data_IF_037040272857
#
_entry.id   IF_037040272857
#
_cell.length_a   1.000
_cell.length_b   1.000
_cell.length_c   1.000
_cell.angle_alpha   90.00
_cell.angle_beta   90.00
_cell.angle_gamma   90.00
#
_symmetry.space_group_name_H-M   'P 1'
#
loop_
_entity.id
_entity.type
_entity.pdbx_description
1 polymer ?
#
# COMPACT_ATOMS: atom_id res chain seq x y z
N UNK A 1 3.23 -30.43 38.26
CA UNK A 1 1.77 -29.69 38.54
C UNK A 1 1.62 -28.99 36.73
N UNK A 2 0.42 -29.35 36.13
CA UNK A 2 0.71 -28.58 34.93
C UNK A 2 -0.06 -27.67 35.20
N UNK A 3 0.87 -26.40 34.73
CA UNK A 3 0.13 -25.10 34.87
C UNK A 3 -0.97 -24.93 33.52
N UNK A 4 -2.41 -24.35 34.10
CA UNK A 4 -3.46 -23.94 33.25
C UNK A 4 -3.27 -23.44 31.52
N UNK A 5 -3.98 -23.22 30.78
CA UNK A 5 -3.67 -21.94 29.85
C UNK A 5 -4.12 -21.26 30.19
N UNK A 6 -3.58 -19.83 30.05
CA UNK A 6 -4.01 -18.40 30.56
C UNK A 6 -5.24 -18.03 29.39
N UNK A 7 -6.39 -17.97 30.21
CA UNK A 7 -7.48 -17.74 29.08
C UNK A 7 -7.21 -16.03 28.47
N UNK A 8 -7.25 -15.72 27.32
CA UNK A 8 -7.52 -14.75 26.63
C UNK A 8 -7.99 -13.53 27.59
N UNK A 9 -7.36 -12.53 27.56
CA UNK A 9 -7.56 -11.67 28.36
C UNK A 9 -9.34 -10.96 28.03
N UNK A 10 -10.22 -10.73 28.91
CA UNK A 10 -11.17 -9.97 28.26
C UNK A 10 -11.66 -8.99 27.45
N UNK A 11 -12.70 -9.22 26.30
CA UNK A 11 -12.08 -8.06 25.35
C UNK A 11 -12.75 -6.63 26.17
N UNK A 12 -11.68 -5.72 25.47
CA UNK A 12 -12.40 -4.27 25.98
C UNK A 12 -13.51 -3.73 26.62
N UNK A 13 -14.11 -3.27 27.81
CA UNK A 13 -15.67 -2.44 28.18
C UNK A 13 -15.30 -1.78 26.77
N UNK A 14 -17.10 -1.85 26.90
CA UNK A 14 -17.31 -0.90 25.65
C UNK A 14 -17.38 0.76 26.08
N UNK A 15 -17.68 0.87 27.34
CA UNK A 15 -16.70 2.21 28.31
C UNK A 15 -15.48 2.69 27.83
N UNK A 16 -14.82 2.09 28.31
CA UNK A 16 -13.20 2.26 27.38
C UNK A 16 -13.00 2.42 25.98
N UNK A 17 -13.84 1.98 24.71
CA UNK A 17 -13.49 2.32 23.95
C UNK A 17 -14.34 3.71 23.27
N UNK A 18 -15.79 3.84 24.01
CA UNK A 18 -15.98 5.24 23.86
C UNK A 18 -15.22 6.57 24.44
N UNK A 19 -14.65 6.16 25.59
CA UNK A 19 -13.43 7.26 25.88
C UNK A 19 -12.19 7.51 24.90
N UNK A 20 -12.01 6.52 24.56
CA UNK A 20 -10.63 6.19 23.58
C UNK A 20 -10.93 7.06 22.27
N UNK A 21 -12.66 7.04 21.81
CA UNK A 21 -12.92 7.55 20.31
C UNK A 21 -12.95 8.43 20.59
N UNK A 22 -13.74 9.20 21.51
CA UNK A 22 -13.67 10.52 21.83
C UNK A 22 -12.59 11.49 21.91
N UNK A 23 -11.30 10.82 22.46
CA UNK A 23 -10.53 11.48 22.65
C UNK A 23 -9.93 11.51 21.54
N UNK A 24 -9.82 10.56 20.51
CA UNK A 24 -9.22 10.81 19.35
C UNK A 24 -10.02 11.68 18.75
N UNK A 25 -11.11 12.11 18.63
CA UNK A 25 -12.01 12.98 18.39
C UNK A 25 -11.58 14.54 18.36
N UNK A 26 -11.50 14.82 19.99
CA UNK A 26 -10.79 15.82 20.53
C UNK A 26 -9.44 16.35 20.40
N UNK A 27 -8.79 15.27 19.92
CA UNK A 27 -6.89 15.52 19.09
C UNK A 27 -7.76 15.90 17.59
N UNK A 28 -8.64 15.82 17.01
CA UNK A 28 -8.86 15.88 16.02
C UNK A 28 -9.38 17.44 15.07
N UNK A 29 -10.23 17.68 16.72
CA UNK A 29 -10.66 18.79 16.56
C UNK A 29 -9.77 19.91 16.85
N UNK A 30 -8.62 20.06 17.30
CA UNK A 30 -7.43 20.56 17.45
C UNK A 30 -7.43 21.96 16.17
N UNK A 31 -7.15 23.01 16.60
CA UNK A 31 -6.55 23.82 15.35
C UNK A 31 -5.15 23.44 14.89
N UNK A 32 -4.38 23.00 15.97
CA UNK A 32 -3.07 22.56 15.62
C UNK A 32 -3.27 21.16 16.37
N UNK A 33 -2.78 19.83 15.58
CA UNK A 33 -2.93 18.75 15.79
C UNK A 33 -1.49 18.38 16.02
N UNK A 34 -1.53 17.64 17.40
CA UNK A 34 -0.51 17.02 17.88
C UNK A 34 -0.21 15.52 17.33
N UNK A 35 0.70 15.20 16.47
CA UNK A 35 1.20 13.93 15.80
C UNK A 35 1.28 12.99 16.52
N UNK A 36 2.58 13.27 17.90
CA UNK A 36 2.98 12.17 18.86
C UNK A 36 1.53 11.75 19.57
N UNK A 37 0.56 12.25 19.95
CA UNK A 37 -0.87 11.93 20.61
C UNK A 37 -1.98 11.16 19.62
N UNK A 38 -1.51 11.86 18.25
CA UNK A 38 -2.27 11.27 16.96
C UNK A 38 -1.64 9.52 16.92
N UNK A 39 -0.63 9.52 16.83
CA UNK A 39 0.40 8.02 16.31
C UNK A 39 -0.26 7.37 17.54
N UNK A 40 -0.01 7.68 18.80
CA UNK A 40 -0.05 7.05 20.06
C UNK A 40 -1.88 6.59 20.21
N UNK A 41 -2.97 7.34 19.97
CA UNK A 41 -4.06 6.66 19.90
C UNK A 41 -4.64 5.68 18.41
N UNK A 42 -3.64 6.25 17.16
CA UNK A 42 -3.88 5.78 15.95
C UNK A 42 -3.20 3.75 16.50
N UNK A 43 -2.08 4.08 16.84
CA UNK A 43 -1.55 2.18 17.36
C UNK A 43 -2.34 1.56 18.11
N UNK A 44 -3.38 2.03 18.68
CA UNK A 44 -4.13 1.43 19.64
C UNK A 44 -5.48 0.76 18.70
N UNK A 45 -5.26 1.28 17.11
CA UNK A 45 -6.31 1.33 16.13
C UNK A 45 -7.45 2.18 15.66
N UNK A 46 -7.84 2.57 14.56
CA UNK A 46 -9.13 3.44 14.51
C UNK A 46 -9.86 3.52 14.34
N UNK A 47 -10.81 4.10 14.94
CA UNK A 47 -12.81 3.30 14.87
C UNK A 47 -13.56 3.74 13.38
N UNK A 48 -14.08 3.04 12.64
CA UNK A 48 -14.47 2.64 11.41
C UNK A 48 -15.52 3.66 11.58
N UNK A 49 -15.71 4.61 12.50
CA UNK A 49 -17.04 5.93 12.29
C UNK A 49 -16.60 6.89 11.93
N UNK A 50 -17.55 7.41 10.92
CA UNK A 50 -17.37 8.60 10.74
C UNK A 50 -16.29 9.41 9.95
N UNK A 51 -15.83 8.56 9.05
CA UNK A 51 -14.53 8.68 7.96
C UNK A 51 -13.39 9.61 8.97
N UNK A 52 -13.05 9.56 9.93
CA UNK A 52 -12.06 9.44 10.89
C UNK A 52 -10.51 8.45 10.37
N UNK A 53 -10.50 7.27 9.80
CA UNK A 53 -9.79 6.48 9.61
C UNK A 53 -9.35 7.70 8.19
N UNK A 54 -10.02 7.63 7.45
CA UNK A 54 -9.35 8.40 5.95
C UNK A 54 -8.55 9.56 7.10
N UNK A 55 -9.29 10.61 7.44
CA UNK A 55 -8.23 11.80 7.65
C UNK A 55 -7.24 11.09 8.80
N UNK A 56 -7.49 10.47 9.47
CA UNK A 56 -5.93 10.17 10.62
C UNK A 56 -5.26 9.44 9.24
N UNK A 57 -4.78 8.60 8.65
CA UNK A 57 -4.39 7.85 7.57
C UNK A 57 -3.84 8.82 6.69
N UNK A 58 -4.43 9.96 6.07
CA UNK A 58 -4.05 11.28 5.74
C UNK A 58 -2.40 12.90 6.25
N UNK A 59 -3.42 12.33 7.32
CA UNK A 59 -2.55 13.12 8.36
C UNK A 59 -1.23 12.27 8.97
N UNK A 60 -0.87 10.99 8.85
CA UNK A 60 0.06 10.17 9.51
C UNK A 60 1.21 10.02 8.67
N UNK A 61 0.28 10.08 7.20
CA UNK A 61 1.28 9.79 5.76
C UNK A 61 1.75 11.07 5.40
N UNK A 62 1.83 12.24 5.93
CA UNK A 62 2.00 13.85 5.77
C UNK A 62 1.44 14.79 4.84
N UNK A 63 0.38 14.04 3.91
CA UNK A 63 -0.59 14.15 2.90
C UNK A 63 -1.29 15.94 3.46
N UNK A 64 -1.73 15.86 4.57
CA UNK A 64 -2.58 16.72 5.38
C UNK A 64 -1.11 17.03 6.05
N UNK A 65 -1.54 18.74 6.26
CA UNK A 65 -0.86 19.46 7.25
C UNK A 65 -1.00 19.43 8.86
N UNK A 66 -0.46 19.56 10.10
CA UNK A 66 -0.77 19.62 11.22
C UNK A 66 -2.28 20.62 11.37
N UNK A 67 -1.80 21.80 10.69
CA UNK A 67 -3.05 22.83 10.88
C UNK A 67 -3.86 22.52 10.39
N UNK A 68 -5.20 22.82 10.92
CA UNK A 68 -6.12 22.10 10.49
C UNK A 68 -6.80 23.41 8.98
N UNK A 69 -6.29 24.82 9.83
CA UNK A 69 -6.84 25.99 8.88
C UNK A 69 -6.68 25.63 7.31
N UNK A 70 -5.31 25.27 6.79
CA UNK A 70 -4.20 24.98 5.63
C UNK A 70 -5.22 23.15 4.59
N UNK A 71 -6.26 22.80 5.62
CA UNK A 71 -6.10 21.52 5.14
C UNK A 71 -7.38 21.18 3.47
N UNK A 72 -8.30 22.88 3.79
CA UNK A 72 -8.85 22.59 2.55
C UNK A 72 -8.20 23.31 1.12
N UNK A 73 -7.25 24.15 1.63
CA UNK A 73 -6.46 24.68 0.08
C UNK A 73 -5.61 24.06 -0.37
N UNK A 74 -4.77 22.71 0.39
CA UNK A 74 -4.21 21.99 1.10
C UNK A 74 -4.73 20.98 -0.48
N UNK A 75 -6.04 20.15 0.22
CA UNK A 75 -6.36 19.39 -0.43
C UNK A 75 -7.09 20.03 -1.64
N UNK A 76 -7.69 20.96 -2.17
CA UNK A 76 -7.65 21.73 -3.33
C UNK A 76 -6.67 22.01 -4.21
N UNK A 77 -5.67 21.77 -3.54
CA UNK A 77 -4.45 22.49 -4.51
C UNK A 77 -3.46 20.89 -5.20
N UNK A 78 -3.63 19.86 -4.20
CA UNK A 78 -3.45 18.20 -4.67
C UNK A 78 -4.18 17.80 -5.12
N UNK A 79 -5.64 18.04 -5.34
CA UNK A 79 -6.38 17.37 -5.96
C UNK A 79 -6.28 17.97 -7.68
N UNK A 80 -6.41 19.26 -7.71
CA UNK A 80 -6.26 19.87 -8.79
C UNK A 80 -5.06 19.57 -9.67
N UNK A 81 -2.85 19.03 -9.00
CA UNK A 81 -2.21 18.86 -9.39
C UNK A 81 -3.00 17.59 -9.72
N UNK A 82 -3.59 16.44 -9.73
CA UNK A 82 -3.71 15.25 -9.77
C UNK A 82 -4.82 15.29 -11.02
N UNK A 83 -5.53 16.12 -10.64
CA UNK A 83 -6.11 16.40 -12.50
C UNK A 83 -5.29 17.00 -13.92
N UNK A 84 -4.62 17.55 -13.43
CA UNK A 84 -3.67 18.09 -14.37
C UNK A 84 -2.61 16.69 -14.62
N UNK A 85 -2.27 15.78 -13.74
CA UNK A 85 -1.43 14.58 -13.66
C UNK A 85 -2.82 13.48 -14.84
N UNK A 86 -3.90 13.40 -14.50
CA UNK A 86 -4.64 12.90 -15.44
C UNK A 86 -4.21 12.80 -16.75
N UNK A 87 -5.05 14.83 -16.90
CA UNK A 87 -5.08 15.18 -18.36
C UNK A 87 -3.47 15.50 -19.37
N UNK A 88 -2.65 15.31 -18.29
CA UNK A 88 -0.98 14.86 -19.08
C UNK A 88 -0.89 13.38 -19.72
N UNK A 89 -0.50 12.37 -18.56
CA UNK A 89 -0.40 11.02 -18.50
C UNK A 89 -1.33 10.08 -19.24
N UNK A 90 -2.76 10.47 -19.00
CA UNK A 90 -3.82 9.52 -19.29
C UNK A 90 -4.01 10.14 -20.65
N UNK A 91 -4.05 11.16 -21.52
CA UNK A 91 -4.55 11.25 -23.05
C UNK A 91 -4.28 10.15 -23.81
N UNK A 92 -5.31 9.99 -24.67
CA UNK A 92 -4.89 8.90 -25.54
C UNK A 92 -4.23 9.82 -26.34
N UNK A 93 -2.93 8.79 -27.21
CA UNK A 93 -1.85 9.73 -28.31
C UNK A 93 -3.17 9.75 -29.78
N UNK A 94 -4.22 9.15 -29.70
CA UNK A 94 -5.25 9.39 -31.41
C UNK A 94 -5.81 10.47 -30.92
N UNK A 95 -5.94 11.50 -29.76
CA UNK A 95 -6.43 12.56 -29.16
C UNK A 95 -5.89 13.85 -29.40
N UNK A 96 -4.37 13.32 -28.93
CA UNK A 96 -3.52 14.55 -29.02
C UNK A 96 -3.16 14.71 -30.44
N UNK A 97 -3.21 13.51 -31.82
CA UNK A 97 -3.32 13.76 -32.81
C UNK A 97 -4.33 14.51 -33.16
N UNK A 98 -5.39 14.30 -33.13
CA UNK A 98 -6.62 15.01 -33.34
C UNK A 98 -6.31 16.81 -32.74
N UNK A 99 -5.56 16.95 -32.01
CA UNK A 99 -6.02 18.53 -30.75
C UNK A 99 -4.97 19.01 -32.04
N UNK A 100 -3.22 18.17 -32.63
CA UNK A 100 -2.38 18.88 -33.28
C UNK A 100 -3.12 19.17 -34.93
N UNK A 101 -3.83 18.11 -34.98
CA UNK A 101 -4.74 18.46 -36.55
C UNK A 101 -5.44 20.08 -36.40
N UNK A 102 -5.84 20.09 -35.40
CA UNK A 102 -6.88 21.37 -35.26
C UNK A 102 -6.72 22.12 -34.98
N UNK A 103 -5.89 22.71 -34.30
CA UNK A 103 -4.65 24.08 -33.91
C UNK A 103 -3.91 24.72 -35.24
N UNK A 104 -3.32 23.56 -35.93
CA UNK A 104 -2.88 23.68 -37.35
C UNK A 104 -4.09 24.25 -38.07
N UNK A 105 -5.29 24.23 -38.28
CA UNK A 105 -6.17 24.99 -39.43
C UNK A 105 -6.55 26.08 -39.08
N UNK A 106 -5.65 26.92 -37.67
CA UNK A 106 -6.20 28.11 -37.40
C UNK A 106 -5.48 29.73 -37.77
N UNK A 107 -4.62 29.30 -39.17
CA UNK A 107 -3.74 30.30 -39.80
C UNK A 107 -3.70 29.99 -41.42
N UNK A 108 -4.07 29.86 -42.16
CA UNK A 108 -3.92 29.76 -43.42
C UNK A 108 -5.69 30.56 -44.21
N UNK A 109 -6.19 31.70 -44.52
CA UNK A 109 -6.62 32.11 -44.84
C UNK A 109 -7.03 31.44 -45.52
N UNK A 110 -8.73 31.30 -45.99
CA UNK A 110 -9.32 30.77 -47.33
C UNK A 110 -9.23 31.57 -48.42
N UNK A 111 -8.60 30.62 -49.27
CA UNK A 111 -8.82 30.66 -50.75
C UNK A 111 -9.07 29.25 -51.82
N UNK A 112 -10.21 28.84 -51.92
CA UNK A 112 -10.87 27.69 -52.04
C UNK A 112 -9.34 27.18 -53.14
N UNK A 113 -9.86 25.47 -53.49
CA UNK A 113 -10.23 24.68 -54.80
C UNK A 113 -10.80 23.20 -54.51
N UNK A 114 -11.86 23.01 -54.46
CA UNK A 114 -12.41 21.15 -54.73
C UNK A 114 -11.60 20.57 -55.04
N UNK A 115 -10.88 19.87 -54.81
CA UNK A 115 -10.61 18.39 -55.02
C UNK A 115 -10.56 17.32 -53.77
N UNK A 116 -11.65 16.65 -53.97
CA UNK A 116 -12.25 15.03 -53.28
C UNK A 116 -10.62 13.79 -52.88
N UNK A 117 -9.49 14.72 -52.46
CA UNK A 117 -8.65 13.93 -51.83
C UNK A 117 -8.22 14.20 -50.52
N UNK A 118 -8.73 13.34 -49.61
CA UNK A 118 -8.16 13.88 -48.10
C UNK A 118 -7.08 13.51 -48.02
N UNK A 119 -7.04 15.14 -47.30
CA UNK A 119 -4.77 15.30 -47.65
C UNK A 119 -4.64 14.54 -46.26
N UNK A 120 -3.33 14.08 -46.76
CA UNK A 120 -3.16 12.90 -45.49
C UNK A 120 -2.02 14.21 -45.40
N UNK A 121 -2.23 14.25 -43.88
CA UNK A 121 -1.28 14.69 -43.05
C UNK A 121 0.01 14.19 -42.59
N UNK A 122 1.59 15.14 -43.11
CA UNK A 122 2.41 14.36 -43.26
C UNK A 122 2.81 14.14 -41.43
N UNK A 123 2.83 13.29 -41.32
CA UNK A 123 2.99 12.47 -39.64
C UNK A 123 4.95 12.71 -39.69
N UNK A 124 5.19 13.70 -39.26
CA UNK A 124 6.25 13.93 -39.07
C UNK A 124 7.28 12.71 -38.41
N UNK A 125 8.58 12.21 -38.83
CA UNK A 125 9.16 11.13 -38.33
C UNK A 125 9.37 10.40 -37.03
N UNK A 126 9.24 11.51 -36.28
CA UNK A 126 9.30 11.75 -35.06
C UNK A 126 8.35 11.28 -33.76
N UNK A 127 7.44 11.41 -34.99
CA UNK A 127 5.57 11.00 -34.25
C UNK A 127 5.40 10.23 -35.04
N UNK A 128 5.96 8.81 -35.93
CA UNK A 128 5.59 7.87 -36.50
C UNK A 128 5.19 6.57 -35.72
N UNK A 129 3.94 5.94 -35.70
CA UNK A 129 4.16 4.64 -35.04
C UNK A 129 5.12 3.69 -34.66
N UNK A 130 5.91 3.83 -35.84
CA UNK A 130 7.49 2.71 -35.77
C UNK A 130 8.59 3.52 -35.73
N UNK A 131 8.47 4.75 -35.00
CA UNK A 131 9.98 5.81 -34.73
C UNK A 131 10.65 4.62 -33.79
N UNK A 132 11.93 4.71 -34.07
CA UNK A 132 12.92 3.94 -33.31
C UNK A 132 13.54 5.43 -32.05
N UNK A 133 13.06 6.60 -32.36
CA UNK A 133 13.20 7.19 -31.54
C UNK A 133 13.13 7.47 -30.11
N UNK A 134 14.12 7.09 -29.02
CA UNK A 134 14.04 7.35 -27.93
C UNK A 134 12.97 8.77 -27.19
N UNK A 135 12.80 9.32 -28.10
CA UNK A 135 11.92 10.71 -27.55
C UNK A 135 10.35 10.82 -27.84
N UNK A 136 10.26 9.62 -29.08
CA UNK A 136 9.23 9.68 -30.21
C UNK A 136 7.61 9.55 -28.74
N UNK A 137 6.93 10.10 -28.81
CA UNK A 137 5.32 9.45 -28.13
C UNK A 137 4.70 8.47 -28.22
N UNK A 138 5.55 7.22 -29.10
CA UNK A 138 5.17 6.23 -29.60
C UNK A 138 5.96 5.48 -29.11
N UNK A 139 7.43 5.49 -29.34
CA UNK A 139 8.10 4.73 -28.05
C UNK A 139 7.99 4.25 -26.46
N UNK A 140 7.71 6.25 -26.26
CA UNK A 140 7.38 5.93 -24.53
C UNK A 140 5.56 5.54 -24.58
N UNK A 141 5.01 5.46 -25.59
CA UNK A 141 3.71 5.01 -25.07
C UNK A 141 3.86 3.03 -25.17
N UNK A 142 4.81 2.64 -25.98
CA UNK A 142 5.17 1.23 -26.38
C UNK A 142 5.75 0.62 -25.20
N UNK A 143 6.59 1.04 -24.38
CA UNK A 143 7.27 1.06 -23.73
C UNK A 143 6.21 0.81 -21.94
N UNK A 144 4.99 2.45 -22.29
CA UNK A 144 4.06 2.19 -21.00
C UNK A 144 3.10 1.28 -21.39
N UNK A 145 2.92 0.67 -22.77
CA UNK A 145 1.70 -0.51 -23.27
C UNK A 145 1.89 -1.75 -22.15
N UNK A 146 2.68 -2.02 -21.99
CA UNK A 146 3.78 -3.51 -21.16
C UNK A 146 3.06 -3.24 -19.95
N UNK A 147 3.50 -2.38 -19.08
CA UNK A 147 3.26 -1.74 -18.11
C UNK A 147 1.56 -1.44 -17.45
N UNK A 148 1.06 -1.08 -18.98
CA UNK A 148 -0.77 -0.93 -18.80
C UNK A 148 -1.08 -2.40 -18.85
N UNK A 149 -0.76 -2.90 -19.73
CA UNK A 149 -1.43 -4.36 -19.56
C UNK A 149 -1.18 -5.24 -18.09
N UNK A 150 0.01 -4.67 -17.66
CA UNK A 150 0.20 -5.96 -16.34
C UNK A 150 -0.09 -4.69 -15.19
N UNK A 151 -0.45 -3.26 -15.07
CA UNK A 151 -1.60 -3.10 -14.14
C UNK A 151 -3.18 -3.43 -14.51
N UNK A 152 -3.58 -3.81 -15.41
CA UNK A 152 -4.89 -3.95 -15.98
C UNK A 152 -5.15 -5.45 -15.06
N UNK A 153 -4.53 -6.48 -15.66
CA UNK A 153 -4.38 -7.44 -15.32
C UNK A 153 -4.32 -7.93 -13.54
N UNK A 154 -3.46 -6.79 -12.98
CA UNK A 154 -3.53 -7.19 -11.24
C UNK A 154 -4.50 -6.43 -10.68
N UNK A 155 -5.07 -5.18 -11.12
CA UNK A 155 -5.85 -4.68 -11.12
C UNK A 155 -7.46 -5.38 -10.92
N UNK A 156 -7.60 -6.16 -12.30
CA UNK A 156 -8.94 -7.21 -12.00
C UNK A 156 -8.40 -8.23 -11.01
N UNK A 157 -7.40 -8.59 -10.66
CA UNK A 157 -7.31 -9.41 -9.85
C UNK A 157 -7.10 -9.58 -8.27
N UNK A 158 -6.90 -8.15 -8.18
CA UNK A 158 -7.02 -7.66 -6.52
C UNK A 158 -8.06 -7.66 -5.77
N UNK A 159 -7.84 -8.64 -4.51
CA UNK A 159 -9.34 -8.63 -3.95
C UNK A 159 -10.16 -8.89 -4.03
N UNK A 160 -9.57 -10.68 -4.84
CA UNK A 160 -11.39 -10.96 -5.67
C UNK A 160 -12.72 -11.31 -4.92
N UNK A 161 -12.41 -11.94 -3.85
CA UNK A 161 -13.06 -12.20 -2.51
C UNK A 161 -14.35 -10.44 -2.18
N UNK A 162 -13.92 -9.53 -2.43
CA UNK A 162 -14.40 -8.23 -2.38
C UNK A 162 -15.04 -7.94 -3.74
N UNK A 163 -16.50 -7.49 -3.62
CA UNK A 163 -17.59 -6.95 -4.61
C UNK A 163 -17.01 -5.32 -4.68
N UNK A 164 -16.04 -4.41 -3.44
CA UNK A 164 -15.47 -3.41 -3.78
C UNK A 164 -14.78 -2.99 -5.24
N UNK A 165 -13.57 -4.47 -4.70
CA UNK A 165 -13.00 -4.50 -6.18
C UNK A 165 -12.98 -4.86 -7.36
N UNK A 166 -13.73 -6.18 -6.95
CA UNK A 166 -14.34 -7.27 -7.92
C UNK A 166 -15.57 -7.42 -8.56
N UNK A 167 -16.15 -6.93 -9.47
CA UNK A 167 -17.88 -7.37 -10.35
C UNK A 167 -17.70 -6.40 -10.67
N UNK A 168 -19.11 -7.32 -11.92
CA UNK A 168 -19.29 -6.42 -13.06
C UNK A 168 -20.15 -4.97 -12.99
N UNK A 169 -20.53 -4.35 -11.62
CA UNK A 169 -21.10 -3.51 -11.39
C UNK A 169 -20.20 -2.17 -11.70
N UNK A 170 -21.32 -1.29 -12.01
CA UNK A 170 -20.35 0.03 -12.79
C UNK A 170 -19.78 0.62 -10.87
N UNK A 171 -19.90 0.55 -10.17
CA UNK A 171 -19.22 1.23 -9.38
C UNK A 171 -17.85 0.29 -8.96
N UNK A 172 -17.94 -1.35 -9.07
CA UNK A 172 -17.01 -1.76 -9.19
C UNK A 172 -15.46 -1.51 -10.01
N UNK A 173 -16.39 -0.98 -10.86
CA UNK A 173 -15.59 -1.05 -12.27
C UNK A 173 -15.08 0.08 -12.47
N UNK A 174 -15.61 1.40 -12.23
CA UNK A 174 -15.08 2.70 -11.34
C UNK A 174 -14.13 2.53 -10.41
N UNK A 175 -14.10 1.60 -9.38
CA UNK A 175 -12.88 1.66 -8.90
C UNK A 175 -11.98 1.31 -9.38
N UNK A 176 -11.81 0.16 -10.03
CA UNK A 176 -10.99 -0.46 -10.72
C UNK A 176 -10.10 0.22 -11.66
N UNK A 177 -11.16 1.57 -12.18
CA UNK A 177 -10.28 2.26 -13.06
C UNK A 177 -9.42 3.19 -12.58
N UNK A 178 -10.40 3.90 -11.35
CA UNK A 178 -9.19 4.76 -10.73
C UNK A 178 -8.11 3.75 -10.19
N UNK A 179 -7.99 2.85 -9.25
CA UNK A 179 -6.40 1.98 -9.02
C UNK A 179 -5.59 2.43 -10.46
N UNK A 180 -6.26 1.75 -10.85
CA UNK A 180 -5.33 1.90 -12.74
C UNK A 180 -4.87 2.98 -12.77
N UNK A 181 -5.22 4.25 -12.83
CA UNK A 181 -5.04 5.66 -13.41
C UNK A 181 -4.12 5.84 -11.99
N UNK A 182 -4.22 5.80 -11.06
CA UNK A 182 -3.41 5.98 -10.23
C UNK A 182 -1.71 4.89 -10.04
N UNK A 183 -1.76 3.90 -10.11
CA UNK A 183 -0.46 3.16 -10.48
C UNK A 183 -0.31 3.84 -11.92
N UNK A 184 -0.86 4.12 -12.83
CA UNK A 184 -0.30 4.55 -14.23
C UNK A 184 0.20 5.79 -14.23
N UNK A 185 -0.46 6.58 -13.58
CA UNK A 185 -0.09 8.08 -13.44
C UNK A 185 1.30 7.58 -12.46
N UNK A 186 1.40 6.73 -11.20
CA UNK A 186 2.68 7.04 -10.73
C UNK A 186 3.62 6.26 -11.64
N UNK A 187 3.27 5.07 -12.17
CA UNK A 187 4.72 4.50 -12.88
C UNK A 187 5.08 5.66 -14.01
N UNK A 188 4.30 6.37 -14.69
CA UNK A 188 5.28 7.36 -15.70
C UNK A 188 5.79 8.62 -14.93
N UNK A 189 5.84 8.89 -13.79
CA UNK A 189 6.26 9.71 -12.77
C UNK A 189 7.30 9.03 -12.35
N UNK A 190 7.74 7.95 -12.76
CA UNK A 190 8.79 6.83 -11.23
C UNK A 190 9.52 6.24 -12.14
N UNK A 191 9.67 6.87 -13.23
CA UNK A 191 10.66 5.74 -14.34
C UNK A 191 12.00 5.58 -13.56
N UNK A 192 12.53 5.30 -12.89
CA UNK A 192 13.03 5.36 -11.69
C UNK A 192 12.85 3.85 -11.16
N UNK A 193 11.80 3.88 -10.58
CA UNK A 193 10.88 2.47 -9.99
C UNK A 193 9.72 1.48 -11.04
N UNK A 194 9.07 2.83 -11.58
CA UNK A 194 8.11 1.84 -11.99
C UNK A 194 6.85 1.01 -11.76
N UNK A 195 5.90 0.60 -12.42
CA UNK A 195 4.96 -0.19 -11.42
C UNK A 195 6.25 -1.81 -11.41
N UNK A 196 5.52 -2.53 -10.16
CA UNK A 196 6.08 -3.36 -9.07
C UNK A 196 5.25 -4.27 -8.89
N UNK A 197 4.64 -5.69 -9.37
CA UNK A 197 3.65 -6.28 -8.94
C UNK A 197 3.54 -6.49 -7.38
N UNK A 198 2.28 -6.70 -7.20
CA UNK A 198 2.04 -6.16 -6.03
C UNK A 198 1.46 -4.34 -5.44
N UNK A 199 2.32 -3.42 -6.14
CA UNK A 199 2.00 -2.27 -5.50
C UNK A 199 0.51 -1.93 -5.81
N UNK A 200 -0.30 -2.96 -6.29
CA UNK A 200 -2.01 -2.93 -6.57
C UNK A 200 -2.86 -3.01 -5.00
N UNK A 201 -2.04 -4.26 -4.26
CA UNK A 201 -2.14 -4.47 -2.94
C UNK A 201 -2.21 -3.53 -1.91
N UNK A 202 -0.85 -2.99 -2.05
CA UNK A 202 -0.55 -1.55 -1.15
C UNK A 202 -1.64 -0.33 -1.70
N UNK A 203 -2.29 -0.09 -2.32
CA UNK A 203 -2.81 0.93 -3.17
C UNK A 203 -4.42 0.33 -2.60
N UNK A 204 -4.56 -0.69 -2.73
CA UNK A 204 -6.22 -1.34 -2.29
C UNK A 204 -6.64 -0.65 -0.51
N UNK A 205 -5.96 -0.89 0.22
CA UNK A 205 -6.31 -0.48 1.56
C UNK A 205 -6.83 1.42 1.57
N UNK A 206 -5.69 1.80 1.11
CA UNK A 206 -5.70 3.73 1.22
C UNK A 206 -6.95 3.85 0.47
N UNK A 207 -7.23 3.44 -0.75
CA UNK A 207 -8.03 3.70 -1.72
C UNK A 207 -9.53 3.01 -1.25
N UNK A 208 -9.71 2.17 -0.48
CA UNK A 208 -10.70 1.56 -0.11
C UNK A 208 -11.54 2.55 1.53
N UNK A 209 -10.27 2.78 1.95
CA UNK A 209 -10.79 3.89 3.25
C UNK A 209 -11.08 5.67 2.75
N UNK A 210 -10.12 5.71 1.61
CA UNK A 210 -10.64 6.77 0.85
C UNK A 210 -12.02 6.69 0.28
N UNK A 211 -12.61 5.95 -0.45
CA UNK A 211 -13.70 5.82 -0.73
C UNK A 211 -14.77 5.72 0.02
N UNK A 212 -14.70 4.61 0.84
CA UNK A 212 -15.53 4.72 1.89
C UNK A 212 -15.79 5.72 3.03
N UNK A 213 -15.62 6.70 2.63
CA UNK A 213 -15.83 8.36 3.77
C UNK A 213 -17.42 8.62 3.28
N UNK A 214 -17.51 8.61 4.79
CA UNK A 214 -19.37 9.29 4.56
C UNK A 214 -19.44 10.74 4.26
N UNK A 215 -18.33 11.42 3.70
CA UNK A 215 -18.34 12.62 3.10
C UNK A 215 -18.24 12.31 1.93
N UNK A 216 -19.23 11.97 1.11
CA UNK A 216 -19.20 12.18 -1.01
C UNK A 216 -18.51 13.11 -1.30
N UNK A 217 -18.18 14.46 -1.05
CA UNK A 217 -16.94 15.06 -1.41
C UNK A 217 -15.75 14.75 -0.80
N UNK A 218 -15.03 13.63 -0.07
CA UNK A 218 -14.15 12.91 -0.25
C UNK A 218 -14.09 11.86 -0.80
N UNK A 219 -15.08 11.36 -0.99
CA UNK A 219 -15.05 9.83 -1.52
C UNK A 219 -14.75 10.54 -2.99
N UNK A 220 -15.35 11.61 -3.40
CA UNK A 220 -15.17 11.72 -4.95
C UNK A 220 -13.99 11.93 -5.27
N UNK A 221 -13.15 12.35 -4.76
CA UNK A 221 -11.71 12.67 -4.50
C UNK A 221 -10.72 11.71 -4.05
N UNK A 222 -11.40 10.72 -3.98
CA UNK A 222 -10.56 9.63 -3.12
C UNK A 222 -9.25 9.00 -4.12
N UNK A 223 -9.32 8.66 -5.52
CA UNK A 223 -8.65 8.72 -6.59
C UNK A 223 -7.35 9.92 -6.65
N UNK A 224 -7.74 10.93 -6.25
CA UNK A 224 -6.33 11.58 -6.08
C UNK A 224 -5.61 11.51 -4.37
N UNK A 225 -6.70 11.68 -3.75
CA UNK A 225 -5.80 11.50 -2.04
C UNK A 225 -5.21 10.39 -2.28
N UNK A 226 -5.49 9.14 -2.76
CA UNK A 226 -5.00 7.83 -2.73
C UNK A 226 -3.79 8.06 -3.22
N UNK A 227 -3.33 8.60 -4.57
CA UNK A 227 -2.41 9.05 -5.05
C UNK A 227 -0.96 9.32 -4.57
N UNK A 228 -1.58 10.34 -3.45
CA UNK A 228 -0.14 11.39 -2.86
C UNK A 228 -0.03 10.90 -1.33
N UNK A 229 -0.96 9.58 -1.14
CA UNK A 229 -1.02 9.09 0.27
C UNK A 229 0.04 7.93 -0.02
N UNK A 230 -0.17 7.14 -1.21
CA UNK A 230 0.66 5.99 -1.62
C UNK A 230 1.89 6.55 -2.44
N UNK A 231 2.16 7.57 -2.55
CA UNK A 231 3.69 8.19 -3.18
C UNK A 231 4.55 8.28 -1.87
N UNK A 232 4.00 9.16 -0.83
CA UNK A 232 4.35 9.20 0.53
C UNK A 232 4.75 8.00 1.18
N UNK A 233 4.40 7.25 1.24
CA UNK A 233 3.82 5.44 2.09
C UNK A 233 5.13 4.68 1.17
N UNK A 234 5.49 4.98 -0.23
CA UNK A 234 6.13 4.35 -0.84
C UNK A 234 7.44 5.02 -0.88
N UNK A 235 7.72 6.52 -0.81
CA UNK A 235 9.01 7.03 -0.69
C UNK A 235 9.62 6.30 0.81
N UNK A 236 9.00 6.06 2.06
CA UNK A 236 9.53 5.26 2.88
C UNK A 236 10.69 4.80 2.69
N UNK A 237 9.93 3.86 1.78
CA UNK A 237 10.78 1.95 1.16
C UNK A 237 11.00 1.77 0.51
N UNK A 238 11.36 3.10 -1.08
CA UNK A 238 11.45 2.99 -2.34
C UNK A 238 12.68 2.20 -2.66
N UNK A 239 13.42 2.52 -1.69
CA UNK A 239 15.19 1.28 -1.85
C UNK A 239 14.80 0.10 -1.99
N UNK A 240 13.70 -0.56 -1.53
CA UNK A 240 13.64 -1.69 -1.24
C UNK A 240 13.22 -2.48 -3.24
N UNK A 241 12.64 -1.47 -3.75
CA UNK A 241 12.34 -1.78 -5.10
C UNK A 241 13.11 -1.35 -6.33
N UNK A 242 13.61 -0.79 -5.86
CA UNK A 242 15.01 -0.76 -6.84
C UNK A 242 15.98 -1.22 -6.66
N UNK A 243 16.36 -2.29 -8.31
CA UNK A 243 16.98 -3.48 -8.35
C UNK A 243 18.29 -3.11 -7.94
N UNK A 244 18.86 -1.58 -8.04
CA UNK A 244 20.34 -1.29 -8.14
C UNK A 244 20.82 -1.88 -7.10
N UNK A 245 19.60 -1.23 -5.45
CA UNK A 245 20.37 -1.51 -4.07
C UNK A 245 19.74 -2.99 -3.61
N UNK A 246 19.43 -3.51 -4.17
CA UNK A 246 19.22 -5.24 -3.47
C UNK A 246 20.42 -5.25 -2.99
N UNK A 247 21.52 -5.35 -3.36
CA UNK A 247 22.60 -5.85 -2.88
C UNK A 247 23.33 -4.79 -1.33
N UNK A 248 22.47 -3.78 -1.01
CA UNK A 248 22.79 -2.99 -0.02
C UNK A 248 22.55 -3.08 0.90
N UNK A 249 22.99 -2.39 1.87
CA UNK A 249 22.66 -2.54 3.59
C UNK A 249 21.02 -1.83 3.54
N UNK A 250 20.69 -0.88 2.82
CA UNK A 250 19.37 0.09 2.52
C UNK A 250 18.83 -0.96 1.61
N UNK A 251 19.26 -1.31 0.65
CA UNK A 251 17.83 -2.46 -0.01
C UNK A 251 17.15 -3.72 0.40
N UNK A 252 16.55 -4.29 -0.16
CA UNK A 252 15.33 -5.30 0.65
C UNK A 252 16.27 -6.19 1.12
N UNK A 253 17.12 -6.83 0.73
CA UNK A 253 18.06 -8.06 1.54
C UNK A 253 19.07 -7.13 2.51
N UNK A 254 19.24 -6.09 2.89
CA UNK A 254 19.30 -5.04 4.18
C UNK A 254 18.42 -5.48 5.15
N UNK A 255 17.14 -4.94 4.47
CA UNK A 255 15.59 -5.12 5.62
C UNK A 255 15.60 -6.78 5.90
N UNK A 256 15.70 -7.72 4.98
CA UNK A 256 15.65 -9.13 5.30
C UNK A 256 16.71 -9.46 6.45
N UNK A 257 17.78 -9.37 6.36
CA UNK A 257 19.07 -9.30 7.22
C UNK A 257 18.59 -8.55 8.68
N UNK A 258 17.91 -7.94 8.72
CA UNK A 258 17.42 -6.68 10.09
C UNK A 258 16.80 -7.97 10.14
N UNK A 259 15.29 -8.56 9.64
CA UNK A 259 14.53 -8.94 10.16
C UNK A 259 14.69 -10.53 10.63
N UNK A 260 15.80 -11.16 9.69
CA UNK A 260 16.58 -12.30 10.33
C UNK A 260 17.01 -12.35 12.10
N UNK A 261 17.94 -10.72 11.84
CA UNK A 261 18.60 -10.91 13.30
C UNK A 261 17.15 -10.30 14.43
N UNK A 262 16.12 -9.95 13.83
CA UNK A 262 14.72 -9.98 15.26
C UNK A 262 14.34 -11.34 15.42
N UNK A 263 14.08 -12.33 14.74
CA UNK A 263 14.09 -13.43 14.83
C UNK A 263 14.62 -14.60 15.68
N UNK A 264 16.37 -14.48 15.07
CA UNK A 264 17.21 -14.56 16.40
C UNK A 264 17.51 -14.14 17.39
N UNK A 265 17.20 -12.71 17.79
CA UNK A 265 17.02 -12.12 19.12
C UNK A 265 15.89 -12.17 20.36
N UNK A 266 14.89 -12.81 19.26
CA UNK A 266 13.85 -12.99 20.26
C UNK A 266 13.20 -14.67 20.26
N UNK A 267 13.67 -15.38 19.05
CA UNK A 267 13.19 -16.87 19.06
C UNK A 267 14.61 -16.85 18.16
N UNK A 268 15.54 -17.65 19.01
CA UNK A 268 16.39 -18.43 18.58
C UNK A 268 16.75 -20.00 17.95
N UNK A 269 15.76 -20.48 18.60
CA UNK A 269 15.11 -21.94 18.55
C UNK A 269 14.65 -22.23 17.11
N UNK A 270 13.28 -21.12 16.99
CA UNK A 270 12.74 -21.01 15.38
C UNK A 270 13.61 -20.34 14.45
N UNK A 271 14.69 -19.65 14.87
CA UNK A 271 15.43 -18.92 13.53
C UNK A 271 17.02 -20.36 13.15
N UNK A 272 17.00 -21.18 14.20
CA UNK A 272 17.57 -22.58 13.96
C UNK A 272 17.24 -23.23 13.16
N UNK A 273 15.85 -23.68 13.77
CA UNK A 273 14.96 -24.20 12.54
C UNK A 273 14.74 -24.20 11.54
N UNK A 274 14.86 -22.62 11.15
CA UNK A 274 14.39 -21.79 9.73
C UNK A 274 15.72 -22.21 8.60
N UNK A 275 16.92 -21.58 9.42
CA UNK A 275 18.30 -21.42 8.91
C UNK A 275 19.08 -22.59 8.83
N UNK A 276 19.01 -23.84 9.60
CA UNK A 276 19.95 -24.97 10.14
C UNK A 276 18.84 -26.33 9.30
N UNK A 277 17.94 -26.69 10.18
CA UNK A 277 17.02 -27.43 10.22
C UNK A 277 16.37 -28.07 8.67
N UNK A 278 15.62 -26.55 7.94
CA UNK A 278 15.02 -26.58 7.29
C UNK A 278 15.34 -26.00 5.54
N UNK A 279 16.57 -25.67 5.80
CA UNK A 279 17.73 -24.42 4.78
C UNK A 279 16.77 -23.27 4.47
N UNK A 280 15.67 -22.46 4.80
CA UNK A 280 14.72 -22.03 3.77
C UNK A 280 15.55 -20.65 4.04
N UNK A 281 15.59 -19.69 2.80
CA UNK A 281 15.86 -18.60 2.99
C UNK A 281 14.65 -17.85 2.92
N UNK A 282 15.15 -16.51 3.79
CA UNK A 282 14.02 -15.54 4.61
C UNK A 282 13.52 -14.89 3.48
N UNK A 283 14.50 -14.51 2.50
CA UNK A 283 13.75 -14.06 0.74
C UNK A 283 12.36 -15.07 0.38
N UNK A 284 12.10 -15.78 0.37
CA UNK A 284 11.27 -16.92 0.02
C UNK A 284 10.16 -16.92 0.82
N UNK A 285 10.02 -16.36 2.35
CA UNK A 285 8.80 -15.86 3.15
C UNK A 285 8.74 -14.06 3.38
N UNK A 286 9.41 -13.81 4.08
CA UNK A 286 9.32 -12.49 4.39
C UNK A 286 10.05 -10.91 3.16
N UNK A 287 10.14 -11.62 1.53
CA UNK A 287 10.38 -10.24 1.01
C UNK A 287 8.77 -9.64 0.45
N UNK A 288 8.13 -10.69 0.48
CA UNK A 288 6.25 -10.39 -0.08
C UNK A 288 5.88 -10.03 1.74
N UNK A 289 6.21 -10.04 2.99
CA UNK A 289 5.58 -9.27 3.98
C UNK A 289 6.60 -7.69 4.36
N UNK A 290 7.61 -7.76 3.50
CA UNK A 290 8.58 -6.32 3.67
C UNK A 290 7.49 -5.94 2.58
N UNK A 291 7.95 -6.21 1.70
CA UNK A 291 7.18 -5.03 0.29
C UNK A 291 5.96 -5.01 0.08
N UNK A 292 5.20 -5.37 0.85
CA UNK A 292 3.61 -5.36 0.40
C UNK A 292 3.24 -5.42 1.66
N UNK A 293 3.90 -4.95 2.84
CA UNK A 293 3.32 -4.91 4.34
C UNK A 293 2.17 -5.36 4.71
N UNK A 294 2.08 -6.59 4.82
CA UNK A 294 1.87 -8.04 5.11
C UNK A 294 0.34 -7.73 4.29
N UNK A 295 -0.08 -7.36 3.37
CA UNK A 295 -1.57 -7.41 2.92
C UNK A 295 -1.68 -8.40 1.87
N UNK A 296 -1.09 -9.60 1.74
CA UNK A 296 -1.26 -10.73 1.51
C UNK A 296 -1.23 -11.86 2.49
N UNK A 297 -1.37 -11.48 3.59
CA UNK A 297 -0.82 -12.55 4.59
C UNK A 297 -2.19 -12.49 5.63
N UNK A 298 -2.97 -11.50 5.58
CA UNK A 298 -3.85 -11.07 6.55
C UNK A 298 -5.56 -11.04 5.63
N UNK A 299 -6.65 -11.04 5.99
CA UNK A 299 -7.73 -10.82 5.36
C UNK A 299 -7.55 -9.28 5.45
N UNK A 300 -8.93 -8.55 5.19
CA UNK A 300 -8.45 -6.96 4.51
C UNK A 300 -9.02 -6.79 5.30
N UNK A 301 -10.26 -7.05 6.75
CA UNK A 301 -10.55 -6.44 7.85
C UNK A 301 -9.29 -6.14 8.79
N UNK A 302 -8.13 -6.81 8.65
CA UNK A 302 -7.34 -6.93 9.86
C UNK A 302 -6.20 -6.19 9.32
N UNK A 303 -5.87 -5.91 7.83
CA UNK A 303 -5.17 -5.34 7.04
C UNK A 303 -5.35 -3.70 7.49
N UNK A 304 -6.74 -2.92 7.14
CA UNK A 304 -6.89 -1.76 7.65
C UNK A 304 -6.89 -1.64 9.49
N UNK A 305 -6.75 -2.34 9.95
CA UNK A 305 -6.23 -2.20 11.69
C UNK A 305 -5.30 -2.64 11.69
N UNK A 306 -4.41 -3.06 11.01
CA UNK A 306 -2.50 -3.46 11.41
C UNK A 306 -1.91 -2.53 10.74
N UNK A 307 -2.97 -1.71 9.66
CA UNK A 307 -2.02 -0.59 9.24
C UNK A 307 -2.73 1.04 10.08
N UNK A 308 -3.31 0.64 10.67
CA UNK A 308 -3.48 2.05 11.63
C UNK A 308 -2.45 2.05 12.64
N UNK A 309 -2.48 0.77 13.15
CA UNK A 309 -0.58 0.70 14.05
C UNK A 309 0.62 1.35 13.36
N UNK A 310 0.85 0.43 11.93
CA UNK A 310 2.19 0.59 10.83
C UNK A 310 2.25 2.18 10.29
N UNK A 311 1.08 2.28 10.56
CA UNK A 311 1.37 4.19 9.84
C UNK A 311 1.53 5.16 10.82
N UNK A 312 1.37 4.78 12.25
CA UNK A 312 1.81 5.46 13.77
C UNK A 312 2.98 5.52 13.66
N UNK A 313 3.91 4.38 13.68
CA UNK A 313 5.15 4.70 13.90
C UNK A 313 6.08 6.07 13.32
N UNK A 314 7.03 6.64 13.56
CA UNK A 314 7.51 8.15 13.19
C UNK A 314 8.52 7.74 12.54
N UNK A 315 9.31 6.94 12.33
CA UNK A 315 10.15 6.03 11.41
C UNK A 315 10.07 5.34 10.20
N UNK A 316 8.41 4.95 10.69
CA UNK A 316 7.72 4.98 9.29
C UNK A 316 7.29 3.00 9.22
N UNK A 317 6.34 2.50 8.35
CA UNK A 317 6.14 0.97 8.45
C UNK A 317 6.98 0.07 8.52
N UNK A 318 7.78 0.00 7.68
CA UNK A 318 9.24 -0.65 7.77
C UNK A 318 9.70 -1.08 9.21
N UNK A 319 10.12 0.44 9.80
CA UNK A 319 10.41 0.45 10.88
C UNK A 319 9.77 -0.18 11.70
N UNK A 320 8.55 0.26 12.26
CA UNK A 320 7.93 -0.81 13.04
C UNK A 320 7.56 -2.26 12.32
N UNK A 321 7.52 -2.60 11.59
CA UNK A 321 8.04 -3.85 10.62
C UNK A 321 9.16 -4.51 11.44
N UNK A 322 10.29 -4.43 11.12
CA UNK A 322 11.61 -4.85 11.03
C UNK A 322 12.84 -3.92 11.91
N UNK A 323 11.91 -3.26 12.90
CA UNK A 323 13.00 -2.78 13.95
C UNK A 323 12.67 -3.32 15.63
N UNK A 324 13.50 -3.52 16.39
CA UNK A 324 13.65 -4.12 17.37
C UNK A 324 14.78 -3.05 18.83
N UNK A 325 14.39 -1.56 18.61
CA UNK A 325 15.50 -0.86 19.43
C UNK A 325 14.59 -0.76 20.76
N UNK A 326 15.30 -1.65 21.63
CA UNK A 326 15.06 -1.27 23.40
C UNK A 326 15.07 -0.03 23.85
N UNK A 327 13.44 0.64 23.46
CA UNK A 327 13.46 2.16 24.38
C UNK A 327 12.98 1.73 25.78
N UNK A 328 14.37 2.49 26.16
CA UNK A 328 13.79 1.55 28.35
C UNK A 328 12.91 2.36 28.74
N UNK A 329 12.15 3.39 27.88
CA UNK A 329 11.20 4.42 28.45
C UNK A 329 9.85 3.97 27.79
N UNK A 330 9.70 3.75 27.11
CA UNK A 330 7.94 2.94 26.80
C UNK A 330 7.47 2.30 27.70
N UNK A 331 6.20 2.35 28.21
CA UNK A 331 5.48 1.43 28.87
C UNK A 331 4.88 0.22 28.40
N UNK A 332 5.01 -1.19 29.10
CA UNK A 332 5.87 -2.38 28.79
C UNK A 332 4.27 -2.66 27.41
N UNK A 333 3.71 -2.03 27.20
CA UNK A 333 2.57 -2.03 26.15
C UNK A 333 2.92 -2.16 24.64
N UNK A 334 4.12 -0.72 24.19
CA UNK A 334 4.69 -0.89 23.39
C UNK A 334 5.21 -1.52 22.60
N UNK A 335 4.96 -2.83 22.46
CA UNK A 335 6.29 -3.40 21.87
C UNK A 335 5.59 -4.84 21.37
N UNK A 336 6.43 -5.35 20.26
CA UNK A 336 6.39 -6.89 19.53
C UNK A 336 6.71 -7.40 20.25
N UNK A 337 5.85 -8.03 20.76
CA UNK A 337 5.98 -9.41 22.11
C UNK A 337 6.10 -10.48 20.78
N UNK A 338 7.21 -11.40 20.29
CA UNK A 338 6.72 -12.55 20.57
C UNK A 338 6.83 -13.66 21.55
N UNK A 339 6.03 -13.46 21.99
CA UNK A 339 5.90 -15.11 22.72
C UNK A 339 5.67 -16.18 22.32
N UNK A 340 6.87 -17.16 23.07
CA UNK A 340 5.94 -18.70 22.30
C UNK A 340 4.91 -19.27 22.81
N UNK A 341 4.33 -19.17 21.88
CA UNK A 341 2.98 -19.71 22.32
C UNK A 341 3.23 -21.55 22.12
N UNK A 342 2.99 -22.50 23.41
CA UNK A 342 3.08 -23.89 22.56
C UNK A 342 1.89 -24.07 21.74
N UNK A 343 2.54 -25.08 20.88
CA UNK A 343 1.55 -25.76 20.05
C UNK A 343 0.49 -26.36 20.14
N UNK A 344 -0.81 -25.68 20.01
CA UNK A 344 -2.21 -26.36 19.93
C UNK A 344 -2.10 -27.64 19.03
N UNK A 345 -2.12 -28.64 19.52
CA UNK A 345 -2.30 -29.87 18.76
C UNK A 345 -3.25 -30.18 17.98
N UNK A 346 -3.61 -30.09 16.62
CA UNK A 346 -4.70 -30.21 15.12
C UNK A 346 -4.37 -31.60 15.48
N UNK A 347 -5.29 -32.76 15.64
CA UNK A 347 -4.88 -34.15 14.83
C UNK A 347 -4.58 -34.39 13.88
N UNK A 348 -3.57 -35.21 13.84
CA UNK A 348 -2.81 -35.89 12.81
C UNK A 348 -3.79 -36.91 12.12
N UNK A 349 -3.87 -36.72 11.10
CA UNK A 349 -4.51 -37.47 9.69
C UNK A 349 -3.61 -38.22 9.27
N UNK A 350 -3.45 -39.76 10.45
CA UNK A 350 -2.76 -40.43 9.55
C UNK A 350 -2.70 -40.59 8.19
N UNK A 351 -1.84 -41.17 7.55
CA UNK A 351 -1.49 -41.26 5.69
C UNK A 351 -1.03 -40.33 5.07
N UNK A 352 -0.09 -40.19 4.97
CA UNK A 352 0.74 -39.72 3.94
C UNK A 352 2.71 -39.49 4.16
N UNK A 353 3.35 -40.09 3.45
CA UNK A 353 4.95 -39.47 2.66
C UNK A 353 4.97 -38.74 1.66
N UNK A 354 6.03 -37.68 1.88
CA UNK A 354 6.93 -37.50 1.75
C UNK A 354 7.69 -36.32 2.52
N UNK A 355 9.18 -35.66 2.75
CA UNK A 355 9.72 -35.41 3.93
C UNK A 355 9.04 -33.92 3.41
N UNK A 356 9.08 -33.41 1.95
CA UNK A 356 9.04 -31.90 1.88
C UNK A 356 7.49 -31.73 2.26
N UNK A 357 6.76 -32.23 2.28
CA UNK A 357 5.30 -31.77 2.95
C UNK A 357 5.57 -31.54 4.52
N UNK A 358 6.39 -32.28 5.35
CA UNK A 358 6.21 -32.12 6.56
C UNK A 358 7.34 -31.18 7.01
N UNK A 359 8.41 -30.89 5.91
CA UNK A 359 8.80 -29.40 5.99
C UNK A 359 8.05 -28.08 5.56
N UNK A 360 7.26 -28.47 4.84
CA UNK A 360 6.51 -27.18 4.45
C UNK A 360 5.33 -26.91 5.23
N UNK A 361 4.34 -27.95 6.07
CA UNK A 361 3.80 -27.74 7.28
C UNK A 361 4.53 -27.00 8.36
N UNK A 362 5.63 -27.53 8.76
CA UNK A 362 6.80 -27.26 10.01
C UNK A 362 7.09 -25.37 9.91
N UNK A 363 7.36 -24.99 8.30
CA UNK A 363 7.43 -23.62 7.84
C UNK A 363 6.54 -23.33 7.97
N UNK A 364 5.14 -23.81 7.29
CA UNK A 364 4.05 -22.82 7.16
C UNK A 364 3.56 -22.66 8.77
N UNK A 365 3.95 -23.70 10.33
CA UNK A 365 3.33 -23.63 11.57
C UNK A 365 3.93 -22.28 12.06
N UNK A 366 5.61 -22.00 11.84
CA UNK A 366 6.82 -21.55 12.49
C UNK A 366 6.55 -20.13 11.62
N UNK A 367 6.49 -20.24 10.16
CA UNK A 367 5.77 -18.92 9.38
C UNK A 367 4.23 -18.06 9.90
N UNK A 368 3.56 -18.92 10.02
CA UNK A 368 2.42 -18.70 10.83
C UNK A 368 1.98 -18.08 12.00
N UNK A 369 3.35 -18.82 13.23
CA UNK A 369 3.94 -18.09 14.71
C UNK A 369 4.24 -16.90 14.52
N UNK A 370 5.05 -17.26 13.29
CA UNK A 370 5.68 -15.59 12.95
C UNK A 370 4.85 -14.61 12.52
N UNK A 371 4.19 -15.19 11.79
CA UNK A 371 2.58 -13.80 11.05
C UNK A 371 1.74 -13.36 12.50
N UNK A 372 1.66 -14.33 13.42
CA UNK A 372 0.80 -14.48 14.66
C UNK A 372 1.48 -13.85 15.71
N UNK A 373 2.77 -13.59 15.77
CA UNK A 373 3.89 -12.85 16.42
C UNK A 373 3.65 -11.69 16.29
N UNK A 374 3.81 -11.19 14.91
CA UNK A 374 3.54 -9.83 14.56
C UNK A 374 2.60 -9.59 14.52
N UNK A 375 1.00 -10.41 14.52
CA UNK A 375 0.30 -9.54 14.56
C UNK A 375 -0.76 -9.71 15.73
N UNK A 376 0.09 -10.52 16.83
CA UNK A 376 -0.55 -10.63 18.16
C UNK A 376 0.14 -9.32 18.66
N UNK A 377 1.11 -8.89 18.87
CA UNK A 377 1.71 -7.52 18.70
C UNK A 377 0.91 -6.29 18.08
N UNK A 378 0.79 -6.67 17.54
CA UNK A 378 -0.12 -5.31 17.00
C UNK A 378 -1.47 -5.16 16.97
N UNK A 379 -2.65 -6.85 17.84
CA UNK A 379 -3.64 -6.65 18.80
C UNK A 379 -3.19 -6.42 20.22
N UNK A 380 -2.42 -6.92 20.60
CA UNK A 380 -2.05 -6.62 22.40
C UNK A 380 -1.96 -5.12 22.60
N UNK A 381 -1.42 -4.46 21.54
CA UNK A 381 -1.21 -2.56 21.23
C UNK A 381 -2.62 -2.27 21.64
N UNK A 382 -3.65 -2.76 20.68
CA UNK A 382 -5.01 -2.54 21.05
C UNK A 382 -5.76 -2.52 22.13
N UNK A 383 -5.54 -3.94 23.21
CA UNK A 383 -6.10 -4.39 24.24
C UNK A 383 -5.29 -3.19 25.30
N UNK A 384 -4.17 -2.73 25.33
CA UNK A 384 -3.47 -2.71 26.46
C UNK A 384 -3.44 -0.64 26.84
#
# INVERSE_FOLDING_TARGET
MASSPRSPPPAPTPEFEISRQSRLFAALSKKVIDLDELRMLAAQGVPDAAGVRATVWKLLLGYLPNDRSLWEQELAKKRAQYAAFKDEFLRNPVEISRQVQTEGHHNVNEEHVDNGFLHRSEVTREEHPLSLGKTSAWNQFFECSEIMEQIDRDVKRTHPDMHFFCGDSSFAKSNQESLKNVLLIFAKLNAGIRYVQGMNEILAPLFFVFRSDPDDKNAKFAEADSFFCFVELLSGFRDNFCQKLDNSAVGIRGTLAKLSQLVATYDGELQHHLEVTTEVNPQFYAFRWITLLLTQEFNFADIIHIWDTLLSDPDGPQNMLCDADPCPEAPLGRRFHLQPQAPAELPANEHQPPPLRRQQVAVSRSLLRLKHCCVCSAKAVAES
#
